data_IF_085685790979
#
_entry.id   IF_085685790979
#
_cell.length_a   1.000
_cell.length_b   1.000
_cell.length_c   1.000
_cell.angle_alpha   90.00
_cell.angle_beta   90.00
_cell.angle_gamma   90.00
#
_symmetry.space_group_name_H-M   'P 1'
#
loop_
_entity.id
_entity.type
_entity.pdbx_description
1 polymer ?
#
# COMPACT_ATOMS: atom_id res chain seq x y z
N UNK A 1 17.14 33.34 8.74
CA UNK A 1 17.14 32.08 9.75
C UNK A 1 16.61 31.07 8.66
N UNK A 2 17.61 30.25 8.43
CA UNK A 2 17.43 29.01 7.76
C UNK A 2 16.75 28.22 8.92
N UNK A 3 15.85 27.48 8.11
CA UNK A 3 14.51 26.79 8.81
C UNK A 3 15.31 25.41 8.96
N UNK A 4 15.11 24.70 10.39
CA UNK A 4 15.78 23.45 10.95
C UNK A 4 16.05 22.14 10.08
N UNK A 5 14.59 22.85 9.07
CA UNK A 5 14.61 21.62 7.76
C UNK A 5 15.29 21.96 6.85
N UNK A 6 16.05 23.14 6.77
CA UNK A 6 17.28 23.43 5.87
C UNK A 6 18.38 22.47 6.29
N UNK A 7 18.87 22.23 7.26
CA UNK A 7 19.94 21.06 8.17
C UNK A 7 19.31 19.82 7.26
N UNK A 8 18.13 19.33 7.58
CA UNK A 8 18.02 17.89 7.15
C UNK A 8 17.08 17.44 6.63
N UNK A 9 16.67 18.57 5.50
CA UNK A 9 16.03 18.12 4.03
C UNK A 9 16.99 17.36 2.53
N UNK A 10 17.35 16.29 2.86
CA UNK A 10 17.91 14.87 1.96
C UNK A 10 18.40 15.60 0.95
N UNK A 11 20.03 15.39 0.34
CA UNK A 11 20.17 15.92 -0.87
C UNK A 11 20.66 14.66 -1.88
N UNK A 12 20.70 13.40 -0.93
CA UNK A 12 20.67 12.32 -1.98
C UNK A 12 19.79 11.18 -1.72
N UNK A 13 19.97 10.19 -2.63
CA UNK A 13 19.57 8.91 -1.88
C UNK A 13 19.46 8.23 -0.37
N UNK A 14 21.05 8.32 -0.48
CA UNK A 14 21.52 7.81 0.40
C UNK A 14 20.85 8.37 2.16
N UNK A 15 20.85 9.47 2.02
CA UNK A 15 20.67 10.59 3.20
C UNK A 15 19.17 10.36 3.34
N UNK A 16 18.47 9.71 2.50
CA UNK A 16 16.75 9.94 2.42
C UNK A 16 16.72 8.01 3.34
N UNK A 17 17.83 7.19 2.74
CA UNK A 17 18.34 5.71 3.64
C UNK A 17 18.53 5.86 4.69
N UNK A 18 19.35 6.95 4.95
CA UNK A 18 19.52 6.88 6.69
C UNK A 18 18.64 7.74 7.17
N UNK A 19 17.81 8.74 6.95
CA UNK A 19 16.75 8.66 7.83
C UNK A 19 15.54 8.08 8.31
N UNK A 20 15.13 7.28 7.01
CA UNK A 20 14.35 6.10 7.34
C UNK A 20 15.28 5.00 8.05
N UNK A 21 16.33 4.94 7.99
CA UNK A 21 16.98 3.74 9.00
C UNK A 21 16.91 4.35 10.39
N UNK A 22 17.61 5.19 10.45
CA UNK A 22 17.03 6.36 11.90
C UNK A 22 16.00 6.00 12.58
N UNK A 23 14.52 6.20 11.77
CA UNK A 23 13.17 6.04 12.38
C UNK A 23 13.14 4.67 12.43
N UNK A 24 13.25 3.63 11.66
CA UNK A 24 12.80 2.47 11.80
C UNK A 24 14.11 1.43 12.48
N UNK A 25 14.92 2.15 12.99
CA UNK A 25 15.81 1.44 14.28
C UNK A 25 15.65 2.35 15.71
N UNK A 26 14.90 3.04 15.24
CA UNK A 26 14.93 4.37 16.74
C UNK A 26 16.19 4.70 17.26
N UNK A 27 16.77 5.44 16.49
CA UNK A 27 18.39 6.04 16.46
C UNK A 27 17.88 7.59 17.13
N UNK A 28 17.38 7.93 17.61
CA UNK A 28 16.78 8.61 17.96
C UNK A 28 17.56 9.95 18.68
N UNK A 29 18.67 9.48 19.33
CA UNK A 29 20.44 10.00 20.06
C UNK A 29 20.86 10.64 18.56
N UNK A 30 20.92 10.23 17.44
CA UNK A 30 21.56 10.84 16.53
C UNK A 30 20.94 11.77 15.50
N UNK A 31 19.36 11.73 15.94
CA UNK A 31 18.50 12.75 15.30
C UNK A 31 18.05 14.05 16.46
N UNK A 32 17.91 13.84 17.61
CA UNK A 32 18.01 14.40 18.89
C UNK A 32 19.02 14.35 20.06
N UNK A 33 20.13 15.06 19.85
CA UNK A 33 21.41 14.76 20.37
C UNK A 33 20.90 15.64 22.16
N UNK A 34 20.72 14.63 23.36
CA UNK A 34 20.28 14.64 24.52
C UNK A 34 20.35 13.87 25.60
N UNK A 35 20.19 13.68 26.80
CA UNK A 35 20.35 12.66 27.91
C UNK A 35 18.97 12.20 28.07
N UNK A 36 18.60 11.46 27.56
CA UNK A 36 16.96 10.56 27.79
C UNK A 36 16.91 10.12 28.93
N UNK A 37 15.68 10.64 29.29
CA UNK A 37 15.23 10.01 31.02
C UNK A 37 15.34 8.65 30.91
N UNK A 38 15.10 7.88 32.16
CA UNK A 38 15.18 6.40 32.60
C UNK A 38 13.91 5.76 32.12
N UNK A 39 13.12 6.29 31.78
CA UNK A 39 11.55 5.99 30.88
C UNK A 39 11.51 6.06 29.70
N UNK A 40 12.28 6.85 29.03
CA UNK A 40 12.65 7.16 27.65
C UNK A 40 13.44 6.03 27.07
N UNK A 41 14.49 5.98 28.05
CA UNK A 41 15.34 4.60 27.87
C UNK A 41 14.82 3.32 27.74
N UNK A 42 13.89 2.78 28.62
CA UNK A 42 12.61 1.90 28.99
C UNK A 42 12.40 1.67 27.31
N UNK A 43 11.30 2.74 26.87
CA UNK A 43 10.25 2.76 26.04
C UNK A 43 11.32 2.40 24.39
N UNK A 44 12.49 3.04 24.19
CA UNK A 44 13.70 2.97 23.71
C UNK A 44 13.72 0.80 23.54
N UNK A 45 14.06 0.93 24.75
CA UNK A 45 14.65 -0.64 24.34
C UNK A 45 13.75 -1.61 24.55
N UNK A 46 12.15 -1.25 24.32
CA UNK A 46 11.10 -1.95 24.06
C UNK A 46 10.96 -2.15 22.36
N UNK A 47 11.52 -1.00 21.78
CA UNK A 47 10.98 -1.15 20.44
C UNK A 47 12.69 -1.42 19.68
N UNK A 48 13.83 -1.25 19.76
CA UNK A 48 15.10 -1.72 19.51
C UNK A 48 14.66 -3.37 19.34
N UNK A 49 15.17 -3.72 18.06
CA UNK A 49 15.72 -5.07 17.44
C UNK A 49 16.84 -5.60 17.32
N UNK A 50 17.08 -6.89 17.95
CA UNK A 50 18.00 -7.49 17.72
C UNK A 50 18.43 -7.75 16.52
N UNK A 51 19.63 -8.26 16.18
CA UNK A 51 19.98 -8.72 15.29
C UNK A 51 19.30 -9.82 14.24
N UNK A 52 18.57 -10.64 15.24
CA UNK A 52 17.61 -11.92 14.23
C UNK A 52 16.07 -11.37 14.73
N UNK A 53 16.02 -10.39 15.39
CA UNK A 53 14.61 -9.60 14.53
C UNK A 53 14.63 -8.73 13.21
N UNK A 54 15.68 -7.84 12.86
CA UNK A 54 16.59 -7.47 11.88
C UNK A 54 16.28 -8.35 10.73
N UNK A 55 16.96 -9.91 11.01
CA UNK A 55 17.14 -10.77 9.89
C UNK A 55 15.74 -11.43 9.41
N UNK A 56 14.82 -11.35 10.45
CA UNK A 56 13.00 -11.56 10.35
C UNK A 56 12.41 -10.55 9.69
N UNK A 57 12.88 -9.11 9.66
CA UNK A 57 12.42 -8.11 9.01
C UNK A 57 13.21 -8.21 7.57
N UNK A 58 13.91 -8.18 7.48
CA UNK A 58 14.63 -8.69 6.10
C UNK A 58 14.25 -9.23 5.16
N UNK A 59 13.68 -10.62 5.50
CA UNK A 59 13.40 -11.38 4.80
C UNK A 59 11.69 -11.69 4.82
N UNK A 60 11.34 -10.87 5.34
CA UNK A 60 9.55 -10.91 5.26
C UNK A 60 9.21 -9.76 4.19
N UNK A 61 9.62 -9.39 3.49
CA UNK A 61 9.56 -8.55 2.41
C UNK A 61 8.87 -6.88 2.61
N UNK A 62 8.44 -6.74 4.06
CA UNK A 62 7.29 -5.60 4.75
C UNK A 62 8.18 -4.42 4.80
N UNK A 63 9.79 -4.13 4.52
CA UNK A 63 10.73 -3.36 4.43
C UNK A 63 10.24 -2.02 3.88
N UNK A 64 10.06 -2.81 2.14
CA UNK A 64 9.46 -1.46 1.43
C UNK A 64 8.16 -1.06 1.20
N UNK A 65 6.85 -1.48 1.78
CA UNK A 65 6.00 -1.29 2.74
C UNK A 65 6.02 -0.21 3.08
N UNK A 66 6.50 -0.59 4.90
CA UNK A 66 6.87 0.69 5.46
C UNK A 66 7.75 1.93 4.72
N UNK A 67 9.00 1.56 3.74
CA UNK A 67 9.24 2.32 3.31
C UNK A 67 8.36 3.56 2.67
N UNK A 68 7.47 2.67 1.67
CA UNK A 68 6.45 3.30 0.70
C UNK A 68 5.75 4.28 1.77
N UNK A 69 5.29 3.75 2.63
CA UNK A 69 4.32 4.47 3.95
C UNK A 69 5.18 5.88 3.94
N UNK A 70 6.34 5.69 4.28
CA UNK A 70 7.17 6.76 5.10
C UNK A 70 7.65 7.83 4.16
N UNK A 71 7.66 7.11 3.36
CA UNK A 71 8.35 8.16 1.75
C UNK A 71 7.32 9.12 1.16
N UNK A 72 6.02 8.75 1.61
CA UNK A 72 5.33 9.74 1.04
C UNK A 72 3.82 10.15 2.25
N UNK A 73 4.55 9.79 3.67
CA UNK A 73 3.80 10.22 4.47
C UNK A 73 3.88 11.95 4.57
N UNK A 74 3.45 13.02 4.89
CA UNK A 74 3.31 14.20 5.06
C UNK A 74 4.45 14.45 6.24
N UNK A 75 5.51 14.83 6.58
CA UNK A 75 6.16 15.53 7.41
C UNK A 75 6.17 17.52 8.01
N UNK A 76 6.26 17.23 6.90
CA UNK A 76 6.27 19.28 6.99
C UNK A 76 4.72 19.73 7.37
N UNK A 77 4.56 21.16 7.42
CA UNK A 77 3.41 21.33 7.82
C UNK A 77 3.15 23.12 7.00
N UNK A 78 3.74 22.77 6.11
CA UNK A 78 3.08 24.05 4.44
C UNK A 78 2.47 23.79 3.51
N UNK A 79 1.48 24.30 3.81
CA UNK A 79 0.16 23.66 2.55
C UNK A 79 0.88 23.74 0.89
N UNK A 80 1.06 22.46 0.55
CA UNK A 80 1.78 21.71 -0.24
C UNK A 80 0.54 21.99 -1.59
N UNK A 81 -0.53 21.59 -1.38
CA UNK A 81 -1.87 21.25 -1.50
C UNK A 81 -3.27 21.74 -1.17
N UNK A 82 -4.54 21.49 -1.31
CA UNK A 82 -5.64 21.90 -1.16
C UNK A 82 -6.24 20.37 -0.28
N UNK A 83 -5.56 19.57 -0.44
CA UNK A 83 -6.09 17.51 -0.21
C UNK A 83 -5.07 17.70 1.22
N UNK A 84 -4.02 18.37 1.55
CA UNK A 84 -2.93 18.06 2.44
C UNK A 84 -2.10 19.12 2.68
N UNK A 85 -1.41 19.19 4.04
CA UNK A 85 -0.23 20.47 4.19
C UNK A 85 0.98 19.49 4.55
N UNK A 86 2.43 20.06 4.19
CA UNK A 86 3.54 19.27 4.07
C UNK A 86 3.63 18.94 2.81
N UNK A 87 5.24 18.69 2.65
CA UNK A 87 5.89 17.65 1.83
C UNK A 87 6.05 16.55 2.22
N UNK A 88 6.08 15.46 1.40
CA UNK A 88 6.35 14.04 1.77
C UNK A 88 7.95 14.01 1.38
N UNK A 89 8.46 12.78 1.99
CA UNK A 89 9.88 12.46 1.53
C UNK A 89 9.87 12.64 0.08
N UNK A 90 9.10 11.87 -0.47
CA UNK A 90 8.90 11.47 -2.35
C UNK A 90 9.27 12.94 -2.77
N UNK A 91 8.45 13.85 -2.38
CA UNK A 91 7.99 15.29 -3.09
C UNK A 91 9.32 16.06 -2.93
N UNK A 92 9.85 16.35 -1.47
CA UNK A 92 11.59 16.45 -1.37
C UNK A 92 12.29 16.59 -2.36
N UNK A 93 12.56 15.14 -2.32
CA UNK A 93 13.46 14.28 -3.05
C UNK A 93 13.31 14.67 -4.47
N UNK A 94 11.87 15.26 -4.86
CA UNK A 94 11.87 15.20 -6.38
C UNK A 94 12.13 16.84 -7.03
N UNK A 95 12.12 17.16 -5.53
CA UNK A 95 13.36 18.97 -6.02
C UNK A 95 14.70 18.44 -6.62
N UNK A 96 15.16 17.36 -6.26
CA UNK A 96 16.53 16.67 -6.84
C UNK A 96 16.02 15.46 -8.24
N UNK A 97 15.41 14.66 -7.76
CA UNK A 97 14.80 14.08 -9.20
C UNK A 97 13.38 14.14 -9.67
N UNK A 98 13.22 15.16 -10.73
CA UNK A 98 11.57 15.81 -11.02
C UNK A 98 10.96 14.30 -11.40
N UNK A 99 11.60 13.52 -12.35
CA UNK A 99 10.92 11.74 -12.75
C UNK A 99 10.39 11.48 -11.67
N UNK A 100 10.89 11.51 -10.54
CA UNK A 100 10.04 10.85 -9.25
C UNK A 100 8.30 10.91 -9.27
N UNK A 101 8.23 12.91 -9.19
CA UNK A 101 6.48 12.98 -8.88
C UNK A 101 5.79 13.08 -10.65
N UNK A 102 6.94 12.49 -11.44
CA UNK A 102 6.18 12.17 -12.58
C UNK A 102 6.10 10.66 -13.20
N UNK A 103 5.87 9.99 -12.44
CA UNK A 103 6.56 8.34 -12.31
C UNK A 103 7.18 7.82 -13.54
N UNK A 104 7.81 8.62 -13.88
CA UNK A 104 9.26 8.77 -14.75
C UNK A 104 10.51 8.24 -13.98
N UNK A 105 11.13 8.13 -12.83
CA UNK A 105 12.06 8.35 -11.70
C UNK A 105 11.33 6.92 -10.67
N UNK A 106 11.97 5.92 -10.52
CA UNK A 106 11.62 4.81 -9.27
C UNK A 106 12.88 4.44 -8.52
N UNK A 107 12.08 4.61 -7.07
CA UNK A 107 12.75 4.61 -5.63
C UNK A 107 12.45 3.76 -4.97
N UNK A 108 13.44 2.32 -4.47
CA UNK A 108 12.78 1.42 -3.28
C UNK A 108 14.30 1.60 -2.81
N UNK A 109 14.00 0.60 -1.69
CA UNK A 109 15.11 -0.06 -0.66
C UNK A 109 14.92 -1.54 0.05
N UNK A 110 15.79 -1.77 0.24
CA UNK A 110 16.47 -3.18 0.75
C UNK A 110 16.89 -3.06 2.53
N UNK A 111 16.36 -4.19 3.11
CA UNK A 111 17.34 -4.21 4.48
C UNK A 111 18.81 -4.95 4.32
N UNK A 112 19.66 -4.94 4.46
CA UNK A 112 20.80 -5.48 4.40
C UNK A 112 22.25 -5.24 5.41
N UNK A 113 22.66 -6.86 5.32
CA UNK A 113 24.15 -6.91 6.33
C UNK A 113 25.12 -6.09 5.90
N UNK A 114 25.46 -4.83 5.48
CA UNK A 114 26.82 -4.31 5.31
C UNK A 114 27.53 -4.44 6.24
N UNK A 115 28.80 -4.78 6.20
CA UNK A 115 30.64 -4.73 6.93
C UNK A 115 29.71 -4.90 8.42
N UNK A 116 29.18 -6.33 8.60
CA UNK A 116 28.41 -6.39 10.38
C UNK A 116 27.20 -5.82 10.50
N UNK A 117 26.86 -4.48 10.09
CA UNK A 117 25.86 -3.40 10.60
C UNK A 117 24.51 -4.26 9.45
N UNK A 118 22.86 -3.88 10.23
CA UNK A 118 22.52 -4.03 9.29
C UNK A 118 21.96 -2.29 8.69
N UNK A 119 21.68 -2.31 7.82
CA UNK A 119 21.86 -1.08 7.06
C UNK A 119 20.54 -0.74 6.05
N UNK A 120 19.63 0.07 5.48
CA UNK A 120 18.97 0.13 4.95
C UNK A 120 19.64 0.56 3.44
N UNK A 121 19.57 0.20 2.09
CA UNK A 121 20.32 0.55 1.02
C UNK A 121 19.35 1.33 0.15
N UNK A 122 19.44 2.01 -0.70
CA UNK A 122 18.90 2.26 -1.78
C UNK A 122 18.61 1.87 -2.92
N UNK A 123 17.70 1.67 -3.61
CA UNK A 123 17.76 1.11 -5.00
C UNK A 123 16.83 2.47 -6.00
N UNK A 124 17.62 3.08 -6.56
CA UNK A 124 16.99 3.98 -7.84
C UNK A 124 17.19 3.66 -9.46
N UNK A 125 16.37 3.95 -9.89
CA UNK A 125 15.97 3.67 -11.13
C UNK A 125 15.54 5.01 -12.05
N UNK A 126 16.72 5.42 -12.83
CA UNK A 126 16.46 7.08 -12.95
C UNK A 126 15.38 6.51 -14.76
N UNK A 127 15.04 7.69 -14.51
CA UNK A 127 14.23 7.62 -16.28
C UNK A 127 14.36 7.29 -17.54
N UNK A 128 15.74 7.79 -17.28
CA UNK A 128 16.84 6.54 -18.99
C UNK A 128 17.27 5.42 -18.79
N UNK A 129 17.03 4.45 -17.33
CA UNK A 129 17.26 3.17 -17.30
C UNK A 129 15.86 2.78 -17.33
N UNK A 130 14.94 2.82 -17.02
CA UNK A 130 13.10 3.16 -17.18
C UNK A 130 12.78 2.75 -18.61
N UNK A 131 13.07 4.10 -19.62
CA UNK A 131 12.82 3.97 -21.04
C UNK A 131 12.99 2.93 -21.70
N UNK A 132 14.96 2.61 -21.45
CA UNK A 132 15.12 1.75 -21.93
C UNK A 132 15.26 0.45 -21.57
N UNK A 133 14.34 -0.09 -20.66
CA UNK A 133 14.00 -1.42 -20.35
C UNK A 133 12.16 -1.38 -20.42
N UNK A 134 11.62 -0.33 -20.90
CA UNK A 134 10.27 -0.16 -21.48
C UNK A 134 9.14 -0.10 -19.95
N UNK A 135 10.07 0.56 -18.89
CA UNK A 135 9.12 0.80 -17.92
C UNK A 135 9.39 0.04 -16.71
N UNK A 136 9.41 0.10 -15.68
CA UNK A 136 9.53 -0.17 -14.42
C UNK A 136 8.93 -2.17 -14.60
N UNK A 137 7.19 -1.89 -14.85
CA UNK A 137 6.69 -3.30 -15.03
C UNK A 137 7.30 -4.33 -16.38
N UNK A 138 7.37 -3.58 -17.02
CA UNK A 138 8.60 -4.38 -18.46
C UNK A 138 9.84 -4.90 -18.01
N UNK A 139 10.64 -4.35 -17.32
CA UNK A 139 12.16 -4.75 -16.39
C UNK A 139 12.17 -5.82 -15.45
N UNK A 140 10.97 -5.61 -14.76
CA UNK A 140 10.84 -6.63 -13.88
C UNK A 140 10.19 -7.69 -13.94
N UNK A 141 9.31 -7.78 -15.07
CA UNK A 141 8.49 -8.82 -15.98
C UNK A 141 9.61 -9.48 -16.50
N UNK A 142 10.37 -9.01 -17.21
CA UNK A 142 11.59 -9.38 -17.80
C UNK A 142 12.39 -10.73 -17.61
N UNK A 143 12.71 -9.58 -15.85
CA UNK A 143 13.58 -10.14 -14.85
C UNK A 143 13.19 -11.77 -14.24
N UNK A 144 11.76 -11.89 -14.05
CA UNK A 144 10.82 -12.63 -13.55
C UNK A 144 10.54 -13.52 -14.28
N UNK A 145 11.07 -13.86 -15.75
CA UNK A 145 10.85 -14.80 -16.87
C UNK A 145 12.20 -15.35 -16.92
N UNK A 146 13.39 -14.70 -16.95
CA UNK A 146 14.74 -15.07 -17.15
C UNK A 146 15.28 -15.93 -15.97
N UNK A 147 14.16 -15.83 -14.89
CA UNK A 147 15.50 -16.44 -13.45
C UNK A 147 14.42 -17.92 -13.77
N UNK A 148 15.39 -18.82 -13.33
CA UNK A 148 15.00 -20.31 -13.10
C UNK A 148 14.87 -20.55 -11.84
N UNK A 149 15.38 -20.04 -10.90
CA UNK A 149 15.49 -20.42 -9.28
C UNK A 149 14.21 -19.50 -8.30
N UNK A 150 13.14 -20.52 -8.50
CA UNK A 150 12.41 -19.22 -7.69
C UNK A 150 12.71 -19.00 -5.75
N UNK A 151 13.60 -19.13 -5.73
CA UNK A 151 13.86 -19.11 -4.17
C UNK A 151 14.84 -17.33 -3.75
N UNK A 152 15.38 -16.64 -4.56
CA UNK A 152 16.06 -15.52 -4.69
C UNK A 152 15.02 -14.16 -4.95
N UNK A 153 14.74 -13.46 -3.73
CA UNK A 153 14.35 -12.35 -3.71
C UNK A 153 15.85 -11.40 -5.25
N UNK A 154 15.18 -10.62 -6.08
CA UNK A 154 16.35 -10.18 -6.83
C UNK A 154 16.25 -9.23 -7.16
N UNK A 155 15.25 -8.37 -6.38
CA UNK A 155 15.03 -6.94 -6.58
C UNK A 155 14.52 -6.42 -5.59
N UNK A 156 14.11 -5.09 -4.76
CA UNK A 156 13.17 -4.64 -3.62
C UNK A 156 11.77 -5.04 -4.39
N UNK A 157 11.83 -4.41 -5.57
CA UNK A 157 10.26 -4.39 -6.15
C UNK A 157 9.91 -5.86 -6.83
N UNK A 158 10.93 -6.48 -6.98
CA UNK A 158 10.49 -8.04 -7.71
C UNK A 158 11.01 -9.33 -6.12
N UNK A 159 10.29 -8.72 -5.50
CA UNK A 159 9.49 -9.61 -4.42
C UNK A 159 9.15 -11.12 -4.90
N UNK A 160 8.54 -11.72 -3.80
CA UNK A 160 7.60 -12.53 -3.29
C UNK A 160 5.96 -12.72 -4.15
N UNK A 161 5.64 -11.43 -4.12
CA UNK A 161 4.36 -10.59 -3.88
C UNK A 161 3.81 -10.21 -5.47
N UNK A 162 4.78 -9.51 -6.13
CA UNK A 162 5.48 -9.59 -7.65
C UNK A 162 4.85 -10.91 -8.32
N UNK A 163 5.39 -12.13 -8.07
CA UNK A 163 5.30 -12.83 -8.67
C UNK A 163 4.15 -13.62 -8.66
N UNK A 164 3.53 -13.71 -7.31
CA UNK A 164 2.47 -14.26 -6.82
C UNK A 164 1.04 -13.26 -7.65
N UNK A 165 1.03 -11.60 -8.11
CA UNK A 165 0.81 -10.88 -8.62
C UNK A 165 0.26 -11.24 -10.43
N UNK A 166 1.86 -11.74 -11.04
CA UNK A 166 1.80 -12.12 -12.21
C UNK A 166 1.24 -13.49 -12.36
N UNK A 167 1.67 -14.17 -11.89
CA UNK A 167 1.06 -15.50 -11.90
C UNK A 167 -1.04 -15.67 -11.48
N UNK A 168 -1.09 -14.86 -11.04
CA UNK A 168 -2.54 -14.26 -10.60
C UNK A 168 -2.93 -13.66 -12.14
N UNK A 169 -2.56 -12.60 -12.90
CA UNK A 169 -3.04 -12.11 -14.22
C UNK A 169 -2.75 -13.00 -15.17
N UNK A 170 -1.77 -13.78 -15.30
CA UNK A 170 -1.81 -14.89 -16.29
C UNK A 170 -2.66 -15.98 -16.34
N UNK A 171 -3.23 -16.15 -15.15
CA UNK A 171 -4.16 -17.30 -14.98
C UNK A 171 -6.02 -16.91 -15.64
N UNK A 172 -5.71 -15.39 -15.21
CA UNK A 172 -7.24 -14.63 -15.64
C UNK A 172 -7.10 -14.50 -16.95
N UNK A 173 -5.42 -14.29 -17.60
CA UNK A 173 -5.64 -14.21 -19.05
C UNK A 173 -5.95 -15.57 -19.94
N UNK A 174 -5.44 -16.83 -19.21
CA UNK A 174 -5.95 -17.80 -19.74
C UNK A 174 -7.36 -18.89 -19.36
N UNK A 175 -8.13 -17.86 -18.89
CA UNK A 175 -9.03 -18.43 -18.67
C UNK A 175 -10.01 -17.19 -19.60
N UNK A 176 -10.06 -15.99 -19.55
CA UNK A 176 -10.61 -15.44 -20.50
C UNK A 176 -10.25 -15.90 -22.03
N UNK A 177 -9.02 -16.41 -22.84
CA UNK A 177 -8.62 -16.85 -23.61
C UNK A 177 -9.34 -18.45 -24.23
N UNK A 178 -9.84 -18.90 -23.06
CA UNK A 178 -10.87 -20.49 -23.21
C UNK A 178 -11.81 -20.00 -23.53
N UNK A 179 -12.12 -19.10 -22.64
CA UNK A 179 -14.22 -18.55 -22.72
C UNK A 179 -14.38 -17.47 -24.44
N UNK A 180 -13.62 -16.94 -24.04
CA UNK A 180 -13.71 -15.73 -25.59
C UNK A 180 -13.63 -15.97 -27.08
N UNK A 181 -12.60 -17.02 -26.88
CA UNK A 181 -11.72 -17.48 -28.30
C UNK A 181 -10.91 -15.89 -28.69
N UNK A 182 -10.92 -14.58 -27.97
CA UNK A 182 -10.45 -13.52 -28.64
C UNK A 182 -8.74 -14.10 -28.98
N UNK A 183 -8.18 -12.95 -30.28
CA UNK A 183 -6.79 -12.96 -30.42
C UNK A 183 -6.92 -11.55 -29.72
N UNK A 184 -5.90 -11.77 -28.56
CA UNK A 184 -5.32 -10.45 -28.08
C UNK A 184 -4.81 -9.48 -29.17
N UNK A 185 -4.97 -8.34 -29.56
CA UNK A 185 -4.42 -7.56 -30.22
C UNK A 185 -4.03 -6.24 -29.62
N UNK A 186 -3.23 -6.77 -28.55
CA UNK A 186 -2.30 -5.66 -27.45
C UNK A 186 -1.17 -5.29 -27.82
N UNK A 187 -1.03 -4.35 -28.72
CA UNK A 187 0.60 -3.96 -29.28
C UNK A 187 1.21 -3.43 -28.02
N UNK A 188 1.00 -3.72 -26.84
CA UNK A 188 2.30 -3.51 -25.82
C UNK A 188 2.00 -4.65 -24.74
N UNK A 189 2.73 -5.11 -24.13
CA UNK A 189 2.28 -5.85 -22.82
C UNK A 189 1.98 -4.91 -21.70
N UNK A 190 2.13 -3.65 -21.13
CA UNK A 190 1.81 -3.15 -20.07
C UNK A 190 0.56 -2.69 -20.33
N UNK A 191 0.00 -2.49 -21.14
CA UNK A 191 -1.98 -2.32 -21.66
C UNK A 191 -2.17 -3.37 -21.24
N UNK A 192 -1.87 -4.67 -21.95
CA UNK A 192 -2.65 -5.75 -21.85
C UNK A 192 -2.42 -6.67 -20.61
N UNK A 193 -1.47 -6.22 -19.46
CA UNK A 193 -1.60 -6.35 -18.05
C UNK A 193 -2.14 -5.62 -17.41
N UNK A 194 -2.55 -4.34 -18.07
CA UNK A 194 -2.96 -3.03 -17.16
C UNK A 194 -4.94 -3.35 -17.08
N UNK A 195 -5.03 -3.89 -18.46
CA UNK A 195 -6.50 -4.23 -18.39
C UNK A 195 -6.63 -5.84 -18.06
N UNK A 196 -5.66 -6.72 -17.97
CA UNK A 196 -5.95 -7.65 -16.78
C UNK A 196 -6.29 -7.24 -15.63
N UNK A 197 -5.44 -6.69 -15.46
CA UNK A 197 -5.45 -6.30 -13.69
C UNK A 197 -6.65 -5.50 -13.43
N UNK A 198 -7.31 -4.80 -14.30
CA UNK A 198 -8.83 -3.85 -14.00
C UNK A 198 -9.74 -4.66 -13.71
N UNK A 199 -9.57 -5.77 -14.59
CA UNK A 199 -11.07 -6.90 -14.96
C UNK A 199 -10.88 -7.83 -13.33
N UNK A 200 -9.24 -8.16 -13.16
CA UNK A 200 -9.42 -9.44 -12.11
C UNK A 200 -9.99 -8.32 -10.63
N UNK A 201 -9.40 -7.00 -10.53
CA UNK A 201 -9.21 -6.83 -9.36
C UNK A 201 -10.80 -6.53 -8.62
N UNK A 202 -11.65 -5.91 -9.60
CA UNK A 202 -13.09 -5.80 -8.46
C UNK A 202 -13.72 -7.23 -8.05
N UNK A 203 -12.82 -8.26 -8.62
CA UNK A 203 -13.32 -9.89 -8.67
C UNK A 203 -12.93 -10.01 -7.55
N UNK A 204 -11.54 -10.09 -6.68
CA UNK A 204 -10.58 -9.73 -5.67
C UNK A 204 -11.45 -9.02 -4.53
N UNK A 205 -12.01 -7.78 -4.98
CA UNK A 205 -12.37 -7.01 -3.94
C UNK A 205 -13.98 -7.71 -3.74
N UNK A 206 -14.58 -7.72 -4.43
CA UNK A 206 -15.62 -8.43 -4.01
C UNK A 206 -15.90 -9.73 -2.87
N UNK A 207 -14.72 -10.92 -3.65
CA UNK A 207 -14.30 -12.35 -3.15
C UNK A 207 -14.05 -11.87 -1.75
N UNK A 208 -12.98 -10.49 -0.88
CA UNK A 208 -12.60 -10.54 -0.28
C UNK A 208 -13.03 -9.72 0.98
N UNK A 209 -14.57 -8.81 0.59
CA UNK A 209 -14.87 -7.88 1.23
C UNK A 209 -15.70 -8.32 2.26
N UNK A 210 -15.91 -9.66 2.31
CA UNK A 210 -17.56 -10.11 3.70
C UNK A 210 -18.45 -9.86 3.48
N UNK A 211 -18.82 -9.21 2.38
CA UNK A 211 -20.67 -9.33 1.79
C UNK A 211 -20.82 -10.35 1.79
N UNK A 212 -22.64 -10.61 2.12
CA UNK A 212 -23.10 -11.57 2.23
C UNK A 212 -23.05 -12.23 0.51
N UNK A 213 -23.35 -13.43 0.48
CA UNK A 213 -23.22 -14.64 -0.68
C UNK A 213 -24.12 -14.10 -1.76
N UNK A 214 -23.40 -13.59 -2.77
CA UNK A 214 -23.78 -13.15 -4.28
C UNK A 214 -24.44 -14.54 -4.86
N UNK A 215 -25.54 -14.03 -5.84
CA UNK A 215 -25.23 -14.76 -7.21
C UNK A 215 -24.70 -14.70 -8.33
N UNK A 216 -24.41 -15.66 -9.13
CA UNK A 216 -23.51 -15.36 -10.65
C UNK A 216 -23.73 -13.90 -11.28
N UNK A 217 -25.07 -13.73 -10.95
CA UNK A 217 -24.98 -12.46 -11.84
C UNK A 217 -24.79 -11.09 -10.80
N UNK A 218 -25.76 -10.95 -9.76
CA UNK A 218 -24.76 -10.15 -8.44
C UNK A 218 -23.33 -9.93 -8.47
N UNK A 219 -22.60 -10.91 -8.76
CA UNK A 219 -21.51 -10.96 -8.58
C UNK A 219 -20.47 -10.74 -9.61
N UNK A 220 -21.32 -10.79 -11.19
CA UNK A 220 -20.86 -10.03 -11.86
C UNK A 220 -21.17 -8.59 -12.29
N UNK A 221 -22.25 -8.27 -11.65
CA UNK A 221 -23.24 -6.77 -11.84
C UNK A 221 -21.80 -6.01 -10.92
N UNK A 222 -21.99 -6.28 -9.64
CA UNK A 222 -20.99 -5.96 -8.81
C UNK A 222 -19.72 -5.63 -9.10
N UNK A 223 -18.71 -6.69 -9.61
CA UNK A 223 -18.02 -6.59 -10.47
C UNK A 223 -17.37 -5.52 -11.52
N UNK A 224 -18.61 -5.49 -12.57
CA UNK A 224 -18.60 -4.43 -13.45
C UNK A 224 -18.67 -3.00 -13.29
N UNK A 225 -19.80 -2.67 -11.79
CA UNK A 225 -19.51 -1.63 -11.42
C UNK A 225 -18.50 -1.20 -10.59
N UNK A 226 -17.90 -1.57 -9.58
CA UNK A 226 -16.99 -2.02 -9.33
C UNK A 226 -15.63 -1.21 -9.80
N UNK A 227 -15.29 -1.75 -10.97
CA UNK A 227 -14.51 -1.74 -12.58
C UNK A 227 -14.79 -0.29 -13.15
N UNK A 228 -16.50 0.10 -13.09
CA UNK A 228 -16.69 1.41 -13.68
C UNK A 228 -16.42 2.94 -12.91
N UNK A 229 -16.65 2.18 -11.46
CA UNK A 229 -16.29 3.49 -10.38
C UNK A 229 -14.86 3.75 -10.11
N UNK A 230 -14.12 2.99 -10.75
CA UNK A 230 -12.75 2.94 -10.92
C UNK A 230 -12.23 3.68 -11.95
N UNK A 231 -12.75 3.12 -12.56
CA UNK A 231 -12.40 3.79 -14.40
C UNK A 231 -12.89 5.42 -13.85
N UNK A 232 -14.20 5.78 -14.15
CA UNK A 232 -14.45 6.40 -13.93
C UNK A 232 -13.72 7.97 -13.05
N UNK A 233 -13.55 7.12 -11.99
CA UNK A 233 -13.13 8.23 -10.67
C UNK A 233 -11.42 8.34 -10.73
N UNK A 234 -10.80 7.70 -11.63
CA UNK A 234 -9.59 7.86 -11.93
C UNK A 234 -9.16 8.82 -12.98
N UNK A 235 -9.97 8.63 -14.19
CA UNK A 235 -10.73 9.46 -15.38
C UNK A 235 -10.40 11.04 -14.96
N UNK A 236 -11.27 11.37 -13.61
CA UNK A 236 -11.57 12.25 -13.03
C UNK A 236 -10.07 13.34 -12.52
N UNK A 237 -9.46 12.60 -12.57
CA UNK A 237 -8.28 13.32 -12.12
C UNK A 237 -7.76 14.51 -13.10
N UNK A 238 -7.57 15.92 -12.86
CA UNK A 238 -7.21 17.15 -13.39
C UNK A 238 -5.46 17.14 -13.95
N UNK A 239 -5.03 17.27 -15.48
CA UNK A 239 -3.84 17.43 -15.84
C UNK A 239 -3.06 18.49 -14.90
N UNK A 240 -2.37 18.08 -13.93
CA UNK A 240 -1.47 18.73 -12.82
C UNK A 240 -0.76 18.18 -11.95
N UNK A 241 0.21 18.77 -11.57
CA UNK A 241 1.38 17.85 -10.30
C UNK A 241 1.01 18.16 -9.29
N UNK A 242 -0.37 18.73 -9.04
CA UNK A 242 -0.36 19.16 -7.20
C UNK A 242 -2.56 18.84 -7.64
N UNK A 243 -2.90 17.82 -8.47
CA UNK A 243 -4.19 17.67 -9.12
C UNK A 243 -4.16 16.04 -8.63
N UNK A 244 -4.77 16.14 -7.24
CA UNK A 244 -4.84 15.29 -6.22
C UNK A 244 -6.64 14.62 -6.12
N UNK A 245 -7.08 13.28 -6.12
CA UNK A 245 -8.19 12.64 -5.71
C UNK A 245 -7.96 12.28 -4.24
N UNK A 246 -9.49 12.67 -3.54
CA UNK A 246 -10.00 12.43 -2.40
C UNK A 246 -9.88 11.09 -2.31
N UNK A 247 -9.10 10.25 -1.06
CA UNK A 247 -9.27 8.45 -1.10
C UNK A 247 -11.03 8.66 -0.83
N UNK A 248 -11.40 9.60 0.47
CA UNK A 248 -12.69 9.19 1.02
C UNK A 248 -13.64 9.57 -0.13
N UNK A 249 -13.69 9.75 -1.19
CA UNK A 249 -14.85 10.10 -2.36
C UNK A 249 -14.68 8.67 -3.18
N UNK A 250 -13.50 8.01 -3.47
CA UNK A 250 -13.70 6.81 -4.13
C UNK A 250 -14.31 5.98 -3.10
N UNK A 251 -13.51 6.22 -1.93
CA UNK A 251 -14.24 5.05 -1.03
C UNK A 251 -15.74 5.37 -0.52
N UNK A 252 -16.66 6.19 -0.65
CA UNK A 252 -17.61 6.33 -0.35
C UNK A 252 -18.38 6.22 -1.62
N UNK A 253 -17.87 6.53 -3.18
CA UNK A 253 -19.00 5.77 -4.18
C UNK A 253 -18.60 4.30 -4.02
N UNK A 254 -17.39 3.54 -3.79
CA UNK A 254 -16.80 1.92 -4.08
C UNK A 254 -18.08 1.36 -2.72
N UNK A 255 -18.83 2.39 -1.54
CA UNK A 255 -19.32 1.87 -0.32
C UNK A 255 -20.62 1.85 -1.03
N UNK A 256 -21.08 2.93 -1.65
CA UNK A 256 -22.64 3.24 -2.03
C UNK A 256 -22.35 2.35 -3.34
N UNK A 257 -21.58 1.71 -3.78
CA UNK A 257 -21.77 0.40 -4.83
C UNK A 257 -22.19 -0.49 -4.15
N UNK A 258 -21.00 -1.34 -3.42
CA UNK A 258 -21.22 -2.21 -2.57
C UNK A 258 -22.58 -2.66 -1.81
N UNK A 259 -23.10 -1.13 -1.39
CA UNK A 259 -24.02 -1.61 -0.12
C UNK A 259 -25.61 -1.66 -0.99
N UNK A 260 -25.87 -1.42 -2.53
CA UNK A 260 -27.15 -1.72 -3.34
C UNK A 260 -26.60 -3.53 -3.00
N UNK A 261 -26.21 -3.44 -2.68
CA UNK A 261 -26.01 -5.30 -2.98
C UNK A 261 -25.89 -6.08 -1.43
N UNK A 262 -26.10 -5.01 -0.42
CA UNK A 262 -26.34 -5.96 0.90
C UNK A 262 -26.80 -5.20 1.85
N UNK A 263 -28.56 -5.30 1.48
CA UNK A 263 -29.22 -4.61 2.61
C UNK A 263 -29.43 -4.35 3.29
N UNK A 264 -28.23 -4.98 4.85
CA UNK A 264 -28.16 -4.90 5.85
C UNK A 264 -27.08 -3.87 6.47
N UNK A 265 -26.53 -3.44 5.32
CA UNK A 265 -25.36 -2.43 5.51
C UNK A 265 -26.16 -0.66 6.05
N UNK A 266 -25.71 -0.28 6.63
CA UNK A 266 -25.63 1.08 6.48
C UNK A 266 -25.37 2.23 5.83
N UNK A 267 -25.60 3.01 5.66
CA UNK A 267 -25.49 4.36 4.82
C UNK A 267 -24.55 5.07 4.82
N UNK A 268 -23.39 5.97 4.39
CA UNK A 268 -22.04 5.81 4.32
C UNK A 268 -22.08 7.49 5.50
N UNK A 269 -23.37 7.96 4.88
CA UNK A 269 -23.27 8.94 6.13
C UNK A 269 -23.40 8.61 7.72
N UNK A 270 -23.84 7.40 7.63
CA UNK A 270 -24.30 7.19 9.35
C UNK A 270 -22.72 6.26 9.64
N UNK A 271 -22.13 5.99 8.51
CA UNK A 271 -20.49 5.47 9.22
C UNK A 271 -19.82 6.92 9.64
N UNK A 272 -20.01 7.83 8.73
CA UNK A 272 -19.07 9.33 8.93
C UNK A 272 -19.53 9.56 10.42
N UNK A 273 -20.81 9.78 10.60
CA UNK A 273 -21.30 10.42 11.89
C UNK A 273 -21.24 9.43 13.02
N UNK A 274 -21.14 8.68 12.61
CA UNK A 274 -20.50 7.13 14.09
C UNK A 274 -18.21 7.25 14.28
N UNK A 275 -18.06 7.44 12.75
CA UNK A 275 -16.79 7.18 13.22
C UNK A 275 -15.94 8.79 13.58
N UNK A 276 -16.82 9.58 13.26
CA UNK A 276 -16.11 10.72 13.80
C UNK A 276 -16.37 11.34 15.01
N UNK A 277 -16.68 10.88 15.83
CA UNK A 277 -16.61 10.65 17.58
C UNK A 277 -16.56 9.54 18.41
N UNK A 278 -15.42 9.49 19.33
CA UNK A 278 -15.33 8.54 19.79
C UNK A 278 -16.35 8.11 21.10
N UNK A 279 -17.36 9.28 21.14
CA UNK A 279 -18.55 8.95 21.74
C UNK A 279 -19.12 7.40 21.52
N UNK A 280 -19.34 7.73 20.14
CA UNK A 280 -20.08 6.58 19.68
C UNK A 280 -19.66 5.46 19.41
N UNK A 281 -18.42 4.95 19.83
CA UNK A 281 -17.59 3.54 19.83
C UNK A 281 -18.33 2.67 21.03
N UNK A 282 -19.08 2.86 22.12
CA UNK A 282 -20.04 2.08 23.06
C UNK A 282 -20.78 1.78 22.28
N UNK A 283 -22.04 2.29 21.04
CA UNK A 283 -23.25 1.89 20.59
C UNK A 283 -22.49 0.43 19.79
N UNK A 284 -21.15 0.74 19.23
CA UNK A 284 -21.20 -0.10 18.13
C UNK A 284 -20.82 -1.94 18.83
N UNK A 285 -20.54 -1.94 20.36
CA UNK A 285 -20.29 -3.39 20.76
C UNK A 285 -21.93 -3.76 21.02
N UNK A 286 -22.77 -3.35 20.73
CA UNK A 286 -23.83 -3.68 21.15
C UNK A 286 -25.28 -4.18 20.03
N UNK A 287 -24.84 -3.21 18.76
CA UNK A 287 -25.08 -3.71 17.14
C UNK A 287 -24.52 -4.61 16.33
N UNK A 288 -25.13 -5.92 16.38
CA UNK A 288 -23.95 -6.34 15.23
C UNK A 288 -24.23 -6.31 13.71
N UNK A 289 -25.05 -5.33 13.35
CA UNK A 289 -25.39 -4.83 11.58
C UNK A 289 -24.49 -3.87 11.70
N UNK A 290 -24.56 -2.58 12.71
CA UNK A 290 -23.37 -1.41 12.69
C UNK A 290 -22.20 -2.12 12.99
N UNK A 291 -21.83 -3.35 13.79
CA UNK A 291 -20.17 -3.61 13.33
C UNK A 291 -20.08 -4.47 12.54
N UNK A 292 -20.83 -5.10 12.04
CA UNK A 292 -20.47 -5.64 10.78
C UNK A 292 -20.14 -4.31 9.82
N UNK A 293 -21.29 -3.63 9.19
CA UNK A 293 -20.84 -2.47 8.48
C UNK A 293 -19.71 -1.90 8.98
N UNK A 294 -19.23 -1.62 9.39
CA UNK A 294 -17.90 -0.83 10.11
C UNK A 294 -16.54 -1.38 9.56
N UNK A 295 -16.81 -3.19 10.01
CA UNK A 295 -15.54 -3.96 9.46
C UNK A 295 -15.86 -4.23 8.26
N UNK A 296 -16.47 -3.94 7.26
CA UNK A 296 -17.00 -4.35 6.05
C UNK A 296 -16.27 -3.04 5.46
N UNK A 297 -16.74 -1.66 5.93
CA UNK A 297 -15.77 -0.61 5.58
C UNK A 297 -14.33 -0.57 5.92
N UNK A 298 -13.91 -0.49 6.52
CA UNK A 298 -12.43 -0.90 6.96
C UNK A 298 -11.91 -1.67 6.49
N UNK A 299 -12.67 -3.55 6.15
CA UNK A 299 -11.80 -4.15 4.93
C UNK A 299 -11.83 -3.29 3.41
N UNK A 300 -12.97 -2.51 3.17
CA UNK A 300 -12.77 -1.83 1.90
C UNK A 300 -11.62 -0.94 1.83
N UNK A 301 -11.39 -0.47 2.26
CA UNK A 301 -10.31 0.62 2.39
C UNK A 301 -8.49 -0.15 2.44
N UNK A 302 -8.65 -0.80 3.23
CA UNK A 302 -7.51 -2.51 3.44
C UNK A 302 -7.22 -2.83 1.67
N UNK A 303 -8.91 -3.48 1.48
CA UNK A 303 -8.68 -4.58 0.08
C UNK A 303 -8.26 -3.46 -1.23
N UNK A 304 -8.83 -2.01 -1.30
CA UNK A 304 -8.42 -0.87 -2.00
C UNK A 304 -6.67 -1.06 -1.95
N UNK A 305 -6.19 -0.84 -0.80
CA UNK A 305 -4.85 -0.42 -1.07
C UNK A 305 -4.39 -1.42 -1.59
N UNK A 306 -4.31 -2.63 -1.10
CA UNK A 306 -3.93 -4.05 -1.53
C UNK A 306 -4.08 -4.57 -2.88
N UNK A 307 -5.15 -4.47 -2.99
CA UNK A 307 -5.46 -4.80 -4.59
C UNK A 307 -5.46 -3.76 -5.69
N UNK A 308 -5.66 -2.42 -5.19
CA UNK A 308 -5.34 -1.35 -6.47
C UNK A 308 -3.97 -0.55 -6.24
N UNK A 309 -4.13 0.14 -5.02
CA UNK A 309 -3.26 1.35 -5.23
C UNK A 309 -1.75 0.90 -4.57
N UNK A 310 -1.48 -0.14 -4.22
CA UNK A 310 -0.13 -1.30 -4.14
C UNK A 310 0.30 -1.86 -5.30
N UNK A 311 -0.07 -2.15 -6.13
CA UNK A 311 -0.30 -3.07 -7.34
C UNK A 311 0.09 -1.74 -8.17
N UNK A 312 -0.37 -0.52 -8.10
CA UNK A 312 -0.45 0.48 -9.04
C UNK A 312 0.94 1.29 -8.62
N UNK A 313 0.76 1.29 -7.78
CA UNK A 313 2.30 2.50 -7.00
C UNK A 313 3.49 1.82 -7.04
N UNK A 314 3.30 0.15 -6.79
CA UNK A 314 5.17 -0.59 -6.68
C UNK A 314 4.90 -0.86 -7.65
N UNK A 315 4.58 -1.77 -8.88
CA UNK A 315 5.13 -2.79 -9.64
C UNK A 315 4.65 -1.58 -11.17
N UNK A 316 3.97 -0.65 -11.14
CA UNK A 316 3.62 0.21 -12.36
C UNK A 316 3.93 1.77 -12.42
N UNK A 317 4.90 2.06 -11.25
CA UNK A 317 5.29 3.49 -10.62
C UNK A 317 4.16 4.21 -11.24
N UNK A 318 2.80 3.89 -11.37
CA UNK A 318 1.87 4.73 -11.81
C UNK A 318 1.01 5.82 -10.51
N UNK A 319 0.85 5.51 -9.65
CA UNK A 319 0.46 6.44 -8.72
C UNK A 319 1.16 7.21 -6.99
N UNK A 320 1.31 8.48 -6.93
CA UNK A 320 1.85 8.95 -5.44
C UNK A 320 0.58 8.76 -4.75
N UNK A 321 0.65 8.43 -3.46
CA UNK A 321 -0.23 8.17 -2.59
C UNK A 321 0.82 8.91 -1.12
N UNK A 322 -0.14 9.85 -0.91
CA UNK A 322 -0.09 10.88 0.07
C UNK A 322 -0.93 10.41 1.76
N UNK A 323 -0.05 9.99 3.08
CA UNK A 323 -0.77 9.81 4.01
C UNK A 323 -0.95 11.31 4.87
N UNK A 324 -1.69 11.26 5.89
CA UNK A 324 -1.56 12.38 6.52
C UNK A 324 -1.76 12.27 8.11
N UNK A 325 -1.65 10.76 8.67
CA UNK A 325 -1.98 10.36 10.06
C UNK A 325 -0.53 10.11 10.29
N UNK A 326 0.50 10.54 11.14
CA UNK A 326 1.50 10.25 11.47
C UNK A 326 1.50 9.20 12.71
N UNK A 327 0.77 9.37 13.63
CA UNK A 327 0.17 8.37 14.91
C UNK A 327 -0.49 7.11 14.15
N UNK A 328 -0.94 7.15 13.04
CA UNK A 328 -1.10 6.36 12.83
C UNK A 328 0.10 5.02 12.29
N UNK A 329 0.97 5.89 11.63
CA UNK A 329 2.39 5.66 11.02
C UNK A 329 2.88 5.14 12.14
N UNK A 330 2.75 5.58 13.03
CA UNK A 330 4.07 5.34 14.18
C UNK A 330 3.18 4.19 15.17
N UNK A 331 1.88 3.84 15.13
CA UNK A 331 0.99 2.82 15.90
C UNK A 331 1.62 1.47 15.44
N UNK A 332 1.46 1.28 13.74
CA UNK A 332 2.07 0.55 12.85
C UNK A 332 2.98 -0.03 13.17
N UNK A 333 4.18 0.89 13.21
CA UNK A 333 5.84 0.78 12.96
C UNK A 333 6.00 0.01 14.57
N UNK A 334 5.17 0.72 15.75
CA UNK A 334 5.44 -0.39 17.05
C UNK A 334 4.79 -1.30 17.38
N UNK A 335 3.50 -1.77 16.85
CA UNK A 335 3.03 -3.06 16.35
C UNK A 335 3.83 -3.86 15.88
N UNK A 336 4.93 -3.41 14.16
CA UNK A 336 5.60 -4.11 13.77
C UNK A 336 6.87 -4.78 14.61
N UNK A 337 7.47 -4.22 15.09
CA UNK A 337 8.05 -4.11 16.59
C UNK A 337 8.21 -4.94 17.06
N UNK A 338 6.58 -5.28 17.94
CA UNK A 338 6.35 -6.14 19.00
C UNK A 338 6.04 -7.47 18.37
N UNK A 339 5.21 -7.46 17.43
CA UNK A 339 5.26 -9.29 16.33
C UNK A 339 6.70 -9.50 15.92
N UNK A 340 7.78 -8.53 15.60
CA UNK A 340 9.59 -9.36 15.70
C UNK A 340 9.44 -9.72 16.59
N UNK A 341 9.34 -9.38 18.14
CA UNK A 341 9.80 -9.64 19.24
C UNK A 341 8.65 -11.12 19.62
N UNK A 342 8.00 -11.40 19.19
CA UNK A 342 6.99 -12.25 19.46
C UNK A 342 6.16 -11.97 20.52
N UNK A 343 6.33 -10.38 21.23
CA UNK A 343 5.47 -10.20 22.21
C UNK A 343 3.89 -9.88 21.97
N UNK A 344 3.31 -9.73 20.50
CA UNK A 344 2.07 -9.50 19.95
C UNK A 344 2.15 -10.93 18.87
N UNK A 345 0.93 -11.86 19.09
CA UNK A 345 1.09 -13.04 18.93
C UNK A 345 0.08 -13.54 18.27
N UNK A 346 -0.46 -14.12 16.79
CA UNK A 346 -1.30 -14.56 16.12
C UNK A 346 -2.28 -15.02 16.78
N UNK A 347 -2.55 -15.61 18.06
CA UNK A 347 -3.29 -16.88 18.49
C UNK A 347 -4.26 -16.47 19.12
N UNK A 348 -4.05 -15.19 19.60
CA UNK A 348 -5.31 -15.06 20.25
C UNK A 348 -6.74 -14.13 19.45
N UNK A 349 -6.48 -14.54 18.18
CA UNK A 349 -7.57 -13.84 17.18
C UNK A 349 -8.13 -14.75 16.41
N UNK A 350 -7.75 -16.31 16.36
CA UNK A 350 -8.90 -17.58 16.00
C UNK A 350 -10.50 -17.79 16.57
N UNK A 351 -10.67 -17.15 16.00
CA UNK A 351 -12.43 -17.81 15.97
C UNK A 351 -12.73 -18.63 14.96
N UNK A 352 -12.80 -20.09 15.66
CA UNK A 352 -12.97 -21.53 15.21
C UNK A 352 -12.15 -21.83 14.30
N UNK A 353 -10.94 -22.18 14.61
CA UNK A 353 -10.39 -23.68 13.08
C UNK A 353 -11.41 -24.64 12.49
N UNK A 354 -12.39 -25.09 13.11
CA UNK A 354 -12.88 -26.25 12.83
C UNK A 354 -14.46 -25.65 11.49
N UNK A 355 -14.23 -24.87 10.92
CA UNK A 355 -15.23 -24.72 9.82
C UNK A 355 -14.20 -24.84 8.61
N UNK A 356 -14.57 -26.29 7.59
CA UNK A 356 -13.74 -26.99 6.76
C UNK A 356 -14.25 -25.65 5.20
N UNK A 357 -15.13 -25.10 5.44
CA UNK A 357 -15.59 -23.61 4.60
C UNK A 357 -14.57 -22.67 4.73
N UNK A 358 -13.35 -22.40 5.87
CA UNK A 358 -12.62 -21.47 5.77
C UNK A 358 -11.16 -21.85 5.18
N UNK A 359 -11.10 -22.75 4.62
CA UNK A 359 -9.70 -23.48 3.87
C UNK A 359 -9.76 -23.05 2.37
N UNK A 360 -10.92 -22.49 1.69
CA UNK A 360 -10.68 -21.70 0.70
C UNK A 360 -10.52 -20.51 0.18
N UNK A 361 -10.84 -19.00 1.14
CA UNK A 361 -10.50 -17.58 1.17
C UNK A 361 -9.22 -17.64 1.59
N UNK A 362 -8.95 -16.45 1.24
CA UNK A 362 -7.52 -15.58 1.32
C UNK A 362 -7.65 -14.55 2.97
N UNK A 363 -7.15 -15.15 3.65
CA UNK A 363 -6.46 -14.55 5.02
C UNK A 363 -7.61 -13.68 5.37
N UNK A 364 -8.57 -14.17 6.28
CA UNK A 364 -9.38 -12.90 7.60
C UNK A 364 -8.00 -12.03 7.65
N UNK A 365 -8.35 -10.87 7.35
CA UNK A 365 -7.83 -9.98 7.84
C UNK A 365 -7.54 -9.94 9.29
N UNK A 366 -6.21 -10.33 9.90
CA UNK A 366 -5.68 -10.13 11.42
C UNK A 366 -4.98 -8.60 11.37
N UNK A 367 -5.17 -7.71 12.17
CA UNK A 367 -4.82 -6.70 12.13
C UNK A 367 -3.14 -6.87 12.49
N UNK A 368 -3.03 -8.17 13.25
CA UNK A 368 -1.84 -8.43 13.70
C UNK A 368 -0.66 -9.64 12.50
N UNK A 369 -1.31 -9.47 11.18
CA UNK A 369 -0.32 -10.12 10.29
C UNK A 369 0.52 -9.08 9.60
N UNK A 370 2.24 -9.38 9.81
CA UNK A 370 2.52 -8.14 9.53
C UNK A 370 2.61 -7.88 7.90
N UNK A 371 1.76 -9.36 7.27
CA UNK A 371 1.80 -8.73 5.85
C UNK A 371 0.56 -7.87 5.15
N UNK A 372 -0.43 -7.69 6.29
CA UNK A 372 -1.67 -7.03 6.28
C UNK A 372 -1.61 -5.86 7.24
N UNK A 373 -0.69 -5.69 7.98
CA UNK A 373 -0.84 -4.45 8.95
C UNK A 373 -0.39 -3.02 8.08
N UNK A 374 0.52 -3.25 6.81
CA UNK A 374 0.79 -1.88 6.04
C UNK A 374 0.09 -1.68 4.94
N UNK A 375 -1.31 -2.64 4.16
CA UNK A 375 -2.28 -1.89 3.82
C UNK A 375 -3.14 -0.92 4.14
N UNK A 376 -2.81 0.05 3.55
CA UNK A 376 -3.84 1.04 4.56
C UNK A 376 -4.25 1.82 3.39
N UNK A 377 -5.25 2.80 3.71
CA UNK A 377 -5.82 3.60 2.90
C UNK A 377 -4.89 4.95 2.82
N UNK A 378 -4.86 5.53 1.97
CA UNK A 378 -3.92 6.90 1.60
C UNK A 378 -5.16 8.09 2.12
N UNK A 379 -4.69 9.56 2.41
CA UNK A 379 -5.45 9.98 2.51
C UNK A 379 -6.02 10.88 1.13
N UNK A 380 -5.18 11.08 0.17
CA UNK A 380 -5.17 11.52 -1.32
C UNK A 380 -4.32 10.78 -2.37
N UNK A 381 -4.05 10.73 -3.75
CA UNK A 381 -3.33 9.87 -4.50
C UNK A 381 -3.75 10.59 -5.76
N UNK A 382 -2.38 10.20 -6.53
CA UNK A 382 -2.40 11.34 -7.79
C UNK A 382 -1.85 9.94 -8.71
N UNK A 383 -2.26 9.59 -9.94
CA UNK A 383 -2.03 8.87 -11.21
C UNK A 383 -0.81 9.92 -11.71
N UNK A 384 0.35 9.14 -12.39
CA UNK A 384 1.57 9.96 -12.77
C UNK A 384 1.47 8.87 -13.58
N UNK A 385 2.75 9.38 -14.94
CA UNK A 385 3.61 8.51 -16.03
C UNK A 385 2.31 8.35 -16.78
N UNK A 386 2.77 7.02 -17.65
CA UNK A 386 1.79 6.05 -18.21
C UNK A 386 0.60 5.40 -17.87
N UNK A 387 0.25 5.55 -15.95
CA UNK A 387 -0.78 4.91 -15.91
C UNK A 387 -1.49 6.25 -15.63
N UNK A 388 -1.53 7.50 -15.56
CA UNK A 388 -2.43 8.31 -16.19
C UNK A 388 -2.66 8.83 -17.57
N UNK A 389 -1.82 8.56 -18.77
CA UNK A 389 -2.29 8.66 -19.99
C UNK A 389 -3.09 7.30 -20.30
N UNK A 390 -3.07 6.46 -19.36
CA UNK A 390 -4.19 5.14 -19.48
C UNK A 390 -5.37 5.42 -19.49
N UNK A 391 -5.90 6.22 -18.67
CA UNK A 391 -7.38 7.18 -18.03
C UNK A 391 -7.83 8.00 -19.09
N UNK A 392 -6.88 8.90 -19.58
CA UNK A 392 -6.57 10.69 -20.63
C UNK A 392 -6.90 9.54 -21.92
#
# INVERSE_FOLDING_TARGET
MKSIYDEYAPRNEHEICELFEDLLFMRTDEIMPGELGKEDLKEKEKFTLSDKEKEKLSKSGIINRIFRRWFQINWGWENVSEYFEGETPRQEMAHIYPGINRGKDYFSVNLEKIDNQWKIKPHYYPENFLKQNGGLFQYALKNLREQKDNKVIIEPFFDLEFKEFISWLDFGDDAIKKELKEKDNFGNDYYKYWDLFLRMTSGNIVLNLGIRRLNEDEFSDLCFDIKNCIINFFSSQLEGHKDYLYLDDLHKFLWNTVSRFDNKMISYEEITELTGSDKNISKFKKNENLKRSIELYHNLGVLMDRYIFFPIERYFNGIEQVWTSKEAFLDDLSATMMILKGELKQKDLYLNKNDPEYNNYLDALSPYDLRYLWFVPCTAFRLTGDTFKYFH
#
